data_IF_436719681744
#
_entry.id   IF_436719681744
#
_cell.length_a   1.000
_cell.length_b   1.000
_cell.length_c   1.000
_cell.angle_alpha   90.00
_cell.angle_beta   90.00
_cell.angle_gamma   90.00
#
_symmetry.space_group_name_H-M   'P 1'
#
loop_
_entity.id
_entity.type
_entity.pdbx_description
1 polymer ?
#
# COMPACT_ATOMS: atom_id res chain seq x y z
N UNK A 1 11.63 14.44 -9.25
CA UNK A 1 12.45 14.23 -10.27
C UNK A 1 13.22 15.56 -11.16
N UNK A 2 12.82 15.54 -12.52
CA UNK A 2 13.13 16.59 -13.68
C UNK A 2 13.31 18.36 -13.13
N UNK A 3 11.89 18.70 -12.16
CA UNK A 3 11.55 19.23 -11.73
C UNK A 3 12.40 20.45 -10.51
N UNK A 4 12.92 18.97 -9.63
CA UNK A 4 13.90 19.31 -8.72
C UNK A 4 15.38 19.66 -8.89
N UNK A 5 15.76 19.19 -10.08
CA UNK A 5 17.29 19.11 -10.01
C UNK A 5 17.15 20.73 -11.17
N UNK A 6 15.85 20.66 -12.12
CA UNK A 6 16.12 22.23 -12.91
C UNK A 6 16.15 23.12 -12.13
N UNK A 7 15.09 23.16 -10.97
CA UNK A 7 14.99 24.31 -9.71
C UNK A 7 16.35 24.42 -9.04
N UNK A 8 17.26 23.25 -8.65
CA UNK A 8 18.55 23.59 -7.82
C UNK A 8 19.40 23.64 -8.60
N UNK A 9 19.38 23.96 -10.44
CA UNK A 9 20.60 24.63 -11.13
C UNK A 9 20.40 26.14 -11.28
N UNK A 10 19.20 26.65 -10.62
CA UNK A 10 19.03 28.19 -10.37
C UNK A 10 19.07 28.55 -8.97
N UNK A 11 19.61 27.97 -8.27
CA UNK A 11 19.51 27.96 -6.78
C UNK A 11 18.90 27.71 -5.96
N UNK A 12 17.36 26.75 -6.13
CA UNK A 12 16.40 26.68 -5.65
C UNK A 12 16.74 26.05 -4.28
N UNK A 13 15.96 25.99 -3.41
CA UNK A 13 16.19 24.72 -1.96
C UNK A 13 14.93 23.76 -2.19
N UNK A 14 15.82 22.63 -1.90
CA UNK A 14 15.22 21.29 -2.01
C UNK A 14 15.14 20.47 -0.57
N UNK A 15 14.35 20.11 -0.10
CA UNK A 15 13.91 19.38 0.95
C UNK A 15 13.22 18.33 1.12
N UNK A 16 13.41 17.51 2.44
CA UNK A 16 12.92 16.54 3.01
C UNK A 16 12.39 15.31 1.74
N UNK A 17 13.69 14.90 0.72
CA UNK A 17 13.37 14.34 -0.61
C UNK A 17 13.25 12.66 0.11
N UNK A 18 14.03 12.30 1.42
CA UNK A 18 13.92 11.09 1.95
C UNK A 18 12.27 10.62 2.55
N UNK A 19 11.63 11.80 2.63
CA UNK A 19 10.20 11.78 3.17
C UNK A 19 9.47 11.08 2.49
N UNK A 20 9.14 10.76 2.08
CA UNK A 20 8.27 9.61 0.91
C UNK A 20 6.62 8.39 1.71
N UNK A 21 5.99 8.87 1.29
CA UNK A 21 4.73 8.11 1.16
C UNK A 21 4.91 6.78 0.00
N UNK A 22 5.42 5.62 0.60
CA UNK A 22 5.36 4.52 -0.09
C UNK A 22 3.57 3.20 0.67
N UNK A 23 4.14 2.25 -0.30
CA UNK A 23 3.32 1.27 0.32
C UNK A 23 4.49 0.31 0.00
N UNK A 24 4.24 -1.16 0.81
CA UNK A 24 4.42 -2.09 0.82
C UNK A 24 4.04 -3.40 0.62
N UNK A 25 2.79 -3.09 -0.14
CA UNK A 25 1.89 -4.19 -1.02
C UNK A 25 2.51 -3.89 -2.54
N UNK A 26 3.27 -3.86 -2.93
CA UNK A 26 3.29 -3.56 -4.11
C UNK A 26 4.22 -4.79 -5.04
N UNK A 27 3.50 -5.35 -6.30
CA UNK A 27 3.70 -6.28 -7.12
C UNK A 27 4.04 -5.49 -8.36
N UNK A 28 5.23 -6.45 -9.35
CA UNK A 28 5.48 -6.37 -10.59
C UNK A 28 3.87 -5.77 -11.31
N UNK A 29 3.85 -5.06 -12.12
CA UNK A 29 3.18 -4.96 -13.36
C UNK A 29 3.19 -6.20 -14.33
N UNK A 30 1.93 -6.62 -14.76
CA UNK A 30 2.30 -7.43 -16.25
C UNK A 30 2.19 -6.48 -17.53
N UNK A 31 1.75 -5.63 -18.02
CA UNK A 31 1.91 -4.84 -18.80
C UNK A 31 2.35 -3.54 -18.08
N UNK A 32 3.51 -3.00 -18.03
CA UNK A 32 4.15 -1.83 -16.92
C UNK A 32 4.33 -0.68 -18.58
N UNK A 33 3.74 0.44 -18.12
CA UNK A 33 4.08 1.64 -19.26
C UNK A 33 4.88 2.39 -18.85
N UNK A 34 6.03 2.22 -18.09
CA UNK A 34 7.19 2.85 -17.75
C UNK A 34 8.33 1.76 -17.28
N UNK A 35 9.42 1.89 -16.92
CA UNK A 35 10.46 0.93 -16.47
C UNK A 35 9.62 0.93 -14.91
N UNK A 36 10.02 -0.10 -14.01
CA UNK A 36 9.58 -0.55 -13.12
C UNK A 36 8.59 -0.07 -12.09
N UNK A 37 7.33 0.21 -13.21
CA UNK A 37 5.79 0.42 -13.30
C UNK A 37 5.38 -1.02 -12.08
N UNK A 38 5.14 -0.64 -11.07
CA UNK A 38 4.28 -1.91 -10.49
C UNK A 38 2.94 -1.28 -10.11
N UNK A 39 2.49 -2.74 -9.75
CA UNK A 39 0.78 -2.53 -9.29
C UNK A 39 0.62 -2.23 -7.71
N UNK A 40 0.29 -1.30 -7.01
CA UNK A 40 0.26 -1.34 -5.92
C UNK A 40 -1.47 -2.18 -5.55
N UNK A 41 -1.56 -2.87 -4.41
CA UNK A 41 -2.15 -3.89 -3.49
C UNK A 41 -2.82 -2.92 -3.09
N UNK A 42 -4.24 -3.03 -2.43
CA UNK A 42 -4.48 -2.79 -1.11
C UNK A 42 -4.97 -4.28 -0.59
N UNK A 43 -4.23 -4.53 0.31
CA UNK A 43 -3.67 -6.19 0.98
C UNK A 43 -4.47 -6.23 1.60
N UNK A 44 -5.60 -7.81 1.86
CA UNK A 44 -6.30 -8.00 2.85
C UNK A 44 -6.26 -7.98 4.01
N UNK A 45 -7.11 -7.62 5.57
CA UNK A 45 -6.72 -7.35 6.55
C UNK A 45 -6.20 -8.82 6.94
N UNK A 46 -7.24 -9.74 6.78
CA UNK A 46 -7.19 -11.62 6.87
C UNK A 46 -6.03 -12.25 6.71
N UNK A 47 -5.01 -11.75 5.87
CA UNK A 47 -4.21 -12.76 4.92
C UNK A 47 -2.95 -12.73 6.07
N UNK A 48 -2.18 -13.26 5.98
CA UNK A 48 -0.75 -13.57 6.94
C UNK A 48 0.50 -13.13 6.23
N UNK A 49 1.18 -12.05 6.81
CA UNK A 49 2.17 -11.29 6.43
C UNK A 49 3.67 -11.80 6.91
N UNK A 50 4.28 -12.67 6.02
CA UNK A 50 4.87 -13.07 6.19
C UNK A 50 6.48 -12.75 5.55
N UNK A 51 7.34 -12.87 6.36
CA UNK A 51 9.09 -12.39 5.72
C UNK A 51 9.31 -13.32 4.42
N UNK A 52 10.30 -12.94 3.74
CA UNK A 52 11.06 -13.87 2.08
C UNK A 52 11.34 -15.30 2.64
N UNK A 53 11.33 -15.84 3.93
CA UNK A 53 11.77 -17.19 4.26
C UNK A 53 10.40 -17.87 4.69
N UNK A 54 9.34 -16.97 4.80
CA UNK A 54 7.86 -17.56 5.03
C UNK A 54 7.51 -17.56 6.79
N UNK A 55 8.34 -16.97 7.95
CA UNK A 55 7.89 -16.63 8.67
C UNK A 55 6.62 -15.37 9.31
N UNK A 56 5.91 -15.36 10.06
CA UNK A 56 5.10 -14.43 9.82
C UNK A 56 5.44 -13.54 10.48
N UNK A 57 5.81 -12.48 10.05
CA UNK A 57 6.59 -10.97 11.00
C UNK A 57 5.84 -10.91 11.57
N UNK A 58 6.71 -10.59 13.12
CA UNK A 58 6.47 -10.46 14.59
C UNK A 58 7.34 -9.52 15.37
N UNK A 59 7.03 -9.17 16.59
CA UNK A 59 6.15 -9.28 17.04
C UNK A 59 4.44 -9.23 17.17
N UNK A 60 4.70 -8.25 16.58
CA UNK A 60 2.97 -7.70 16.19
C UNK A 60 3.12 -7.70 14.83
N UNK A 61 1.61 -8.04 14.43
CA UNK A 61 1.37 -8.64 13.08
C UNK A 61 1.84 -6.91 12.16
N UNK A 62 1.47 -7.47 10.96
CA UNK A 62 1.45 -6.23 10.28
C UNK A 62 -0.06 -6.34 9.39
N UNK A 63 -0.99 -5.32 9.25
CA UNK A 63 -2.43 -4.86 9.17
C UNK A 63 -2.09 -3.78 8.23
N UNK A 64 -2.78 -3.99 6.93
CA UNK A 64 -2.71 -2.63 6.21
C UNK A 64 -3.75 -1.66 6.97
N UNK A 65 -4.03 -0.70 6.90
CA UNK A 65 -5.56 0.58 7.62
C UNK A 65 -4.83 0.66 8.80
N UNK A 66 -3.92 0.43 9.47
CA UNK A 66 -3.48 1.04 10.93
C UNK A 66 -2.07 2.09 10.70
N UNK A 67 -0.81 1.37 10.83
CA UNK A 67 0.12 2.33 10.09
C UNK A 67 1.09 1.97 8.95
N UNK A 68 0.47 2.73 7.82
CA UNK A 68 0.88 2.38 6.35
C UNK A 68 2.63 2.51 6.85
N UNK A 69 2.89 3.51 7.66
CA UNK A 69 4.16 4.40 7.31
C UNK A 69 5.18 3.06 8.43
N UNK A 70 4.85 3.15 9.08
CA UNK A 70 5.48 1.61 10.53
C UNK A 70 5.38 0.70 9.72
N UNK A 71 4.37 0.01 8.84
CA UNK A 71 5.02 -1.09 8.35
C UNK A 71 5.94 -1.47 6.93
N UNK A 72 6.13 -0.01 6.47
CA UNK A 72 6.36 -0.17 5.63
C UNK A 72 7.85 0.46 5.65
N UNK A 73 8.35 0.74 7.26
CA UNK A 73 9.62 0.90 8.21
C UNK A 73 9.71 -0.62 8.48
N UNK A 74 8.86 -1.20 9.19
CA UNK A 74 9.26 -2.87 9.15
C UNK A 74 9.82 -3.72 8.38
N UNK A 75 9.19 -3.40 7.31
CA UNK A 75 9.36 -4.69 5.81
C UNK A 75 10.55 -4.08 5.42
N UNK A 76 10.85 -2.65 5.06
CA UNK A 76 12.46 -2.15 5.03
C UNK A 76 14.02 -2.62 5.83
N UNK A 77 13.58 -2.99 6.96
CA UNK A 77 14.54 -3.76 7.61
C UNK A 77 14.20 -4.84 7.73
N UNK A 78 13.43 -5.62 7.43
CA UNK A 78 13.46 -7.13 6.66
C UNK A 78 14.53 -7.66 5.53
N UNK A 79 15.46 -8.97 5.63
CA UNK A 79 16.05 -9.22 5.05
C UNK A 79 15.69 -9.56 3.66
N UNK A 80 16.05 -9.62 2.29
CA UNK A 80 15.81 -9.94 0.85
C UNK A 80 14.83 -9.19 0.22
N UNK A 81 14.56 -7.78 1.04
CA UNK A 81 13.33 -6.79 -0.16
C UNK A 81 12.52 -7.37 -0.32
N UNK A 82 11.87 -8.30 -0.16
CA UNK A 82 9.90 -8.54 -0.26
C UNK A 82 9.44 -9.56 0.43
N UNK A 83 8.17 -9.75 1.19
CA UNK A 83 7.44 -10.09 2.21
C UNK A 83 6.50 -11.55 0.87
N UNK A 84 5.91 -12.14 2.22
CA UNK A 84 4.70 -12.67 1.41
C UNK A 84 3.55 -12.32 1.77
N UNK A 85 2.29 -12.47 1.43
CA UNK A 85 1.13 -12.38 2.07
C UNK A 85 0.12 -14.01 1.88
N UNK A 86 -0.03 -14.56 2.82
CA UNK A 86 -0.69 -16.34 2.42
C UNK A 86 -1.91 -16.11 2.72
N UNK A 87 -2.87 -16.45 2.29
CA UNK A 87 -4.28 -16.41 2.37
C UNK A 87 -5.16 -17.93 1.83
N UNK A 88 -6.53 -17.72 1.55
CA UNK A 88 -6.94 -18.42 0.82
C UNK A 88 -7.65 -17.54 -0.59
N UNK A 89 -8.41 -18.23 -1.36
CA UNK A 89 -9.04 -17.74 -2.61
C UNK A 89 -10.24 -17.21 -1.85
N UNK A 90 -11.11 -17.23 -1.14
CA UNK A 90 -12.10 -16.68 -0.25
C UNK A 90 -11.41 -15.48 0.46
N UNK A 91 -10.16 -14.90 0.66
CA UNK A 91 -9.76 -13.91 1.84
C UNK A 91 -9.02 -13.18 0.17
N UNK A 92 -8.61 -13.51 -0.53
CA UNK A 92 -8.12 -13.35 -1.98
C UNK A 92 -9.09 -12.28 -2.97
N UNK A 93 -10.31 -12.95 -2.70
CA UNK A 93 -11.61 -12.76 -3.34
C UNK A 93 -12.50 -11.43 -3.06
N UNK A 94 -12.52 -11.57 -1.32
CA UNK A 94 -13.24 -10.62 -0.82
C UNK A 94 -12.96 -9.35 -0.40
N UNK A 95 -11.46 -9.35 -0.12
CA UNK A 95 -10.19 -8.49 0.53
C UNK A 95 -9.12 -7.65 0.03
N UNK A 96 -8.71 -8.48 -1.52
CA UNK A 96 -8.05 -7.85 -2.54
C UNK A 96 -8.49 -6.47 -3.71
N UNK A 97 -7.91 -5.56 -3.24
CA UNK A 97 -8.00 -4.60 -4.44
C UNK A 97 -6.72 -4.32 -5.33
N UNK A 98 -6.81 -3.75 -6.09
CA UNK A 98 -5.90 -2.44 -6.67
C UNK A 98 -6.00 -1.55 -6.53
N UNK A 99 -4.80 -0.36 -6.04
CA UNK A 99 -5.13 0.89 -6.23
C UNK A 99 -4.94 1.55 -7.33
N UNK A 100 -5.94 2.00 -7.80
CA UNK A 100 -5.42 2.70 -9.17
C UNK A 100 -7.16 2.49 -9.67
N UNK A 101 -7.03 3.68 -11.27
CA UNK A 101 -8.52 3.73 -11.22
C UNK A 101 -8.73 3.05 -12.64
N UNK A 102 -7.71 2.48 -13.40
CA UNK A 102 -7.50 1.24 -14.53
C UNK A 102 -8.08 -0.29 -14.10
N UNK A 103 -7.96 -0.86 -12.58
CA UNK A 103 -8.60 -2.07 -12.11
C UNK A 103 -9.52 -1.57 -11.75
N UNK A 104 -10.33 -0.21 -11.26
CA UNK A 104 -11.12 0.00 -10.49
C UNK A 104 -12.44 0.25 -11.06
N UNK A 105 -12.75 -0.46 -12.53
CA UNK A 105 -13.87 0.35 -13.77
C UNK A 105 -15.00 0.67 -13.17
N UNK A 106 -15.71 0.29 -11.88
CA UNK A 106 -16.67 1.07 -11.72
C UNK A 106 -16.67 2.52 -10.94
N UNK A 107 -15.73 2.67 -10.40
CA UNK A 107 -15.33 4.37 -10.27
C UNK A 107 -14.98 5.17 -11.57
N UNK A 108 -14.27 4.65 -12.43
CA UNK A 108 -13.81 5.34 -13.91
C UNK A 108 -15.05 5.37 -14.63
N UNK A 109 -16.37 4.82 -14.99
CA UNK A 109 -17.20 4.79 -14.84
C UNK A 109 -18.69 5.03 -14.30
N UNK A 110 -17.97 5.74 -13.08
CA UNK A 110 -19.22 6.32 -12.07
C UNK A 110 -20.34 5.39 -11.92
N UNK A 111 -20.39 3.85 -11.87
CA UNK A 111 -21.34 2.40 -11.59
C UNK A 111 -21.17 2.26 -9.99
N UNK A 112 -21.80 3.24 -9.40
CA UNK A 112 -22.23 2.46 -7.93
C UNK A 112 -22.60 1.31 -7.40
N UNK A 113 -23.54 0.86 -8.19
CA UNK A 113 -24.25 -0.53 -7.65
C UNK A 113 -23.35 -1.33 -7.98
N UNK A 114 -22.46 -1.57 -9.39
CA UNK A 114 -21.64 -2.51 -9.71
C UNK A 114 -20.16 -2.61 -8.58
N UNK A 115 -19.69 -1.45 -8.21
CA UNK A 115 -19.14 -1.32 -7.16
C UNK A 115 -19.14 -1.72 -5.83
N UNK A 116 -20.60 -1.42 -5.65
CA UNK A 116 -21.51 -1.86 -3.89
C UNK A 116 -21.17 -3.54 -4.36
N UNK A 117 -21.78 -4.18 -5.24
CA UNK A 117 -22.07 -5.40 -5.55
C UNK A 117 -20.32 -6.28 -5.67
N UNK A 118 -19.46 -5.63 -6.31
CA UNK A 118 -18.52 -6.09 -5.81
C UNK A 118 -17.56 -5.99 -4.86
N UNK A 119 -18.03 -5.03 -3.91
CA UNK A 119 -17.65 -4.82 -2.35
C UNK A 119 -18.40 -5.63 -1.52
N UNK A 120 -19.42 -6.52 -1.76
CA UNK A 120 -20.80 -7.24 -1.47
C UNK A 120 -20.14 -8.55 -1.31
N UNK A 121 -19.82 -9.39 -2.72
CA UNK A 121 -19.91 -10.09 -3.53
C UNK A 121 -18.05 -10.58 -3.40
N UNK A 122 -17.00 -10.02 -3.35
CA UNK A 122 -15.77 -9.93 -3.91
C UNK A 122 -16.07 -9.46 -5.82
N UNK A 123 -14.85 -10.01 -6.04
CA UNK A 123 -14.40 -9.64 -7.30
C UNK A 123 -13.55 -10.73 -8.07
N UNK A 124 -14.11 -11.84 -8.70
CA UNK A 124 -13.88 -12.95 -9.51
C UNK A 124 -12.80 -12.53 -10.65
N UNK A 125 -13.25 -11.60 -11.23
CA UNK A 125 -12.12 -10.45 -12.37
C UNK A 125 -10.92 -10.24 -11.96
N UNK A 126 -11.21 -9.67 -10.73
CA UNK A 126 -9.45 -9.35 -9.83
C UNK A 126 -9.14 -10.37 -9.36
N UNK A 127 -9.57 -11.48 -8.76
CA UNK A 127 -8.99 -12.18 -9.02
C UNK A 127 -8.01 -13.71 -10.11
N UNK A 128 -8.80 -13.79 -10.83
CA UNK A 128 -8.60 -14.71 -11.97
C UNK A 128 -7.36 -13.71 -12.57
N UNK A 129 -7.41 -11.92 -12.48
CA UNK A 129 -6.30 -11.06 -13.28
C UNK A 129 -5.09 -11.18 -12.44
N UNK A 130 -5.29 -11.37 -11.42
CA UNK A 130 -3.94 -11.54 -10.26
C UNK A 130 -3.69 -12.59 -10.47
N UNK A 131 -4.23 -13.82 -10.55
CA UNK A 131 -3.54 -15.52 -10.47
C UNK A 131 -3.59 -16.13 -11.95
N UNK A 132 -3.86 -14.85 -13.05
CA UNK A 132 -3.66 -15.64 -14.58
C UNK A 132 -2.30 -14.78 -15.12
N UNK A 133 -2.84 -13.60 -14.28
CA UNK A 133 -1.70 -12.60 -15.12
C UNK A 133 -0.24 -12.19 -14.28
N UNK A 134 -0.21 -12.58 -13.08
CA UNK A 134 0.43 -11.42 -12.21
C UNK A 134 1.33 -12.32 -11.58
N UNK A 135 2.83 -12.50 -12.06
CA UNK A 135 3.77 -13.31 -11.79
C UNK A 135 4.10 -13.36 -10.49
N UNK A 136 3.89 -12.74 -10.03
CA UNK A 136 3.98 -12.64 -8.42
C UNK A 136 3.06 -12.98 -7.60
N UNK A 137 2.31 -13.69 -8.32
CA UNK A 137 1.14 -14.53 -7.31
C UNK A 137 0.84 -15.97 -7.94
N UNK A 138 0.92 -16.93 -6.77
CA UNK A 138 1.12 -18.32 -6.75
C UNK A 138 -0.42 -18.65 -6.21
N UNK A 139 -0.96 -19.68 -6.13
CA UNK A 139 -1.70 -20.68 -5.53
C UNK A 139 -1.53 -22.11 -5.85
N UNK A 140 -1.43 -22.61 -4.75
CA UNK A 140 -1.71 -24.63 -3.96
C UNK A 140 -3.06 -25.17 -3.26
N UNK A 141 -2.69 -26.54 -3.56
CA UNK A 141 -3.87 -27.15 -3.03
C UNK A 141 -3.44 -27.85 -1.49
N UNK A 142 -2.20 -26.99 -1.32
CA UNK A 142 -1.84 -27.60 0.22
C UNK A 142 -0.83 -26.58 1.07
N UNK A 143 -0.53 -26.50 2.02
CA UNK A 143 0.55 -25.55 2.54
C UNK A 143 2.06 -26.11 2.17
N UNK A 144 2.08 -27.14 2.20
CA UNK A 144 3.47 -27.46 1.58
C UNK A 144 3.81 -27.61 -0.10
N UNK A 145 3.04 -27.91 -1.14
CA UNK A 145 2.51 -27.21 -2.23
C UNK A 145 2.81 -25.99 -2.46
N UNK A 146 2.77 -24.94 -1.43
CA UNK A 146 2.35 -23.18 -1.62
C UNK A 146 4.37 -22.84 -1.51
N UNK A 147 4.53 -23.70 -0.23
CA UNK A 147 6.06 -23.38 0.52
C UNK A 147 7.27 -23.70 -0.78
N UNK A 148 6.81 -24.95 -1.60
CA UNK A 148 7.60 -25.27 -2.68
C UNK A 148 7.21 -24.59 -3.75
N UNK A 149 6.51 -23.86 -4.07
CA UNK A 149 5.64 -22.78 -5.23
C UNK A 149 6.89 -21.58 -4.88
N UNK A 150 6.69 -21.03 -3.62
CA UNK A 150 7.57 -19.99 -3.03
C UNK A 150 9.23 -19.99 -3.40
N UNK A 151 9.24 -21.40 -2.84
CA UNK A 151 11.10 -21.91 -3.24
C UNK A 151 11.06 -21.39 -4.62
N UNK A 152 10.19 -22.23 -5.43
CA UNK A 152 10.85 -21.80 -6.81
C UNK A 152 10.72 -20.69 -7.93
N UNK A 153 9.89 -19.55 -6.75
CA UNK A 153 10.05 -18.83 -7.24
C UNK A 153 11.11 -17.69 -7.09
N UNK A 154 11.94 -17.87 -5.94
CA UNK A 154 12.98 -17.53 -5.64
C UNK A 154 14.08 -18.25 -4.97
N UNK A 155 14.87 -18.87 -5.76
CA UNK A 155 15.81 -19.88 -5.70
C UNK A 155 16.79 -19.48 -4.60
N UNK A 156 17.22 -18.83 -4.29
CA UNK A 156 18.06 -18.12 -3.53
C UNK A 156 17.67 -17.65 -2.16
N UNK A 157 16.61 -17.55 -1.87
CA UNK A 157 15.90 -17.44 -0.87
C UNK A 157 15.41 -18.78 -0.22
N UNK A 158 15.46 -19.44 0.85
CA UNK A 158 15.18 -20.93 1.10
C UNK A 158 13.80 -20.56 2.35
N UNK A 159 12.62 -20.85 1.79
CA UNK A 159 11.12 -20.60 2.56
C UNK A 159 11.37 -21.83 3.83
N UNK A 160 11.42 -21.83 5.29
CA UNK A 160 10.83 -22.46 5.87
C UNK A 160 9.84 -22.88 6.15
N UNK A 161 9.28 -24.22 5.06
CA UNK A 161 7.86 -24.28 4.82
C UNK A 161 7.31 -25.25 6.55
N UNK A 162 7.97 -26.16 7.23
CA UNK A 162 7.28 -26.18 8.24
C UNK A 162 7.32 -25.30 9.36
N UNK A 163 7.88 -24.01 9.31
CA UNK A 163 7.54 -23.01 10.10
C UNK A 163 6.74 -22.18 9.66
N UNK A 164 6.29 -22.18 8.47
CA UNK A 164 4.87 -21.65 7.87
C UNK A 164 4.05 -22.09 8.35
N UNK A 165 3.96 -23.74 7.93
CA UNK A 165 2.77 -24.08 8.18
C UNK A 165 2.25 -24.30 9.49
N UNK A 166 3.21 -24.24 10.61
CA UNK A 166 3.18 -24.14 12.32
C UNK A 166 2.55 -22.57 12.53
N UNK A 167 3.42 -21.49 11.50
CA UNK A 167 3.04 -20.63 11.82
C UNK A 167 1.37 -20.22 11.65
N UNK A 168 0.65 -20.80 9.94
CA UNK A 168 -0.34 -20.37 9.76
C UNK A 168 -1.38 -21.46 10.98
N UNK A 169 -1.03 -22.44 11.15
CA UNK A 169 -1.91 -23.42 12.05
C UNK A 169 -2.19 -22.73 13.91
N UNK A 170 -1.08 -21.95 13.97
CA UNK A 170 -1.07 -21.41 15.11
C UNK A 170 -2.34 -20.27 15.13
N UNK A 171 -2.26 -19.12 13.81
CA UNK A 171 -3.16 -18.74 13.66
C UNK A 171 -4.60 -19.15 13.66
N UNK A 172 -4.62 -20.13 12.67
CA UNK A 172 -6.05 -20.77 12.42
C UNK A 172 -6.94 -21.33 13.95
N UNK A 173 -6.19 -22.35 14.84
CA UNK A 173 -6.25 -22.59 15.74
C UNK A 173 -6.84 -21.56 17.31
N UNK A 174 -6.34 -20.59 17.24
CA UNK A 174 -6.79 -18.95 17.64
C UNK A 174 -8.06 -18.80 16.77
N UNK A 175 -8.76 -18.90 15.65
CA UNK A 175 -9.92 -18.54 15.25
C UNK A 175 -11.08 -19.45 15.90
N UNK A 176 -10.50 -20.75 15.76
CA UNK A 176 -11.05 -22.44 16.55
C UNK A 176 -11.65 -21.80 17.70
N UNK A 177 -10.67 -21.15 18.66
CA UNK A 177 -11.02 -21.21 20.58
C UNK A 177 -12.14 -20.27 20.31
N UNK A 178 -12.66 -19.25 19.50
CA UNK A 178 -13.84 -18.22 19.36
C UNK A 178 -13.26 -16.90 19.42
N UNK A 179 -14.23 -16.16 19.73
CA UNK A 179 -13.81 -14.64 19.72
C UNK A 179 -13.49 -14.48 21.48
N UNK A 180 -14.25 -15.01 22.09
CA UNK A 180 -13.90 -14.87 24.04
C UNK A 180 -12.44 -15.44 24.06
N UNK A 181 -11.71 -15.55 23.75
CA UNK A 181 -10.15 -16.49 23.48
C UNK A 181 -9.59 -15.64 22.22
N UNK A 182 -9.56 -15.38 21.56
CA UNK A 182 -8.93 -14.49 20.81
C UNK A 182 -7.67 -13.70 21.07
N UNK A 183 -6.62 -14.11 21.64
CA UNK A 183 -5.12 -13.66 21.96
C UNK A 183 -4.03 -13.46 20.91
N UNK A 184 -4.55 -13.73 19.34
CA UNK A 184 -4.33 -13.08 18.75
C UNK A 184 -3.88 -11.62 18.43
N UNK A 185 -2.72 -10.81 18.21
CA UNK A 185 -3.17 -9.64 18.17
C UNK A 185 -3.90 -8.88 16.83
N UNK A 186 -3.43 -9.81 15.97
CA UNK A 186 -4.57 -9.39 14.19
C UNK A 186 -6.16 -9.73 14.58
N UNK A 187 -6.29 -11.15 15.03
CA UNK A 187 -7.62 -11.42 14.99
C UNK A 187 -8.66 -10.26 15.88
N UNK A 188 -7.83 -9.74 16.62
CA UNK A 188 -8.43 -8.62 18.01
C UNK A 188 -8.71 -7.22 16.96
N UNK A 189 -7.61 -6.97 16.37
CA UNK A 189 -7.73 -5.79 14.89
C UNK A 189 -8.79 -5.68 13.86
N UNK A 190 -8.52 -7.01 13.39
CA UNK A 190 -9.83 -7.07 12.47
C UNK A 190 -10.74 -7.28 13.06
N UNK A 191 -11.59 -7.64 14.62
CA UNK A 191 -12.74 -7.35 14.90
C UNK A 191 -12.81 -5.88 15.13
N UNK A 192 -12.04 -4.91 15.80
CA UNK A 192 -12.17 -3.73 15.96
C UNK A 192 -12.67 -2.74 14.68
N UNK A 193 -11.98 -2.95 13.43
CA UNK A 193 -11.85 -2.95 12.56
C UNK A 193 -13.23 -3.19 12.21
N UNK A 194 -14.54 -4.16 12.38
CA UNK A 194 -15.53 -4.55 11.60
C UNK A 194 -16.67 -3.68 12.53
N UNK A 195 -16.47 -2.93 13.41
CA UNK A 195 -17.24 -2.00 14.33
C UNK A 195 -17.87 -0.78 13.06
N UNK A 196 -16.51 -0.41 12.33
CA UNK A 196 -17.22 0.49 11.46
C UNK A 196 -17.54 -0.01 9.87
N UNK A 197 -18.92 0.53 9.64
CA UNK A 197 -19.45 -0.09 8.50
C UNK A 197 -19.21 -0.65 7.57
N UNK A 198 -17.86 0.55 6.70
CA UNK A 198 -16.95 0.20 5.41
C UNK A 198 -16.05 -0.72 5.98
N UNK A 199 -15.75 -1.20 6.22
CA UNK A 199 -14.57 -1.99 7.21
C UNK A 199 -15.45 -3.62 7.68
N UNK A 200 -16.17 -3.43 8.18
CA UNK A 200 -17.08 -4.56 8.21
C UNK A 200 -17.32 -5.33 6.49
N UNK A 201 -17.48 -4.53 5.72
CA UNK A 201 -18.08 -4.80 4.52
C UNK A 201 -17.14 -5.80 3.49
N UNK A 202 -16.16 -5.14 4.04
CA UNK A 202 -14.91 -5.58 3.04
C UNK A 202 -13.46 -6.31 3.80
N UNK A 203 -14.09 -6.58 5.19
CA UNK A 203 -13.40 -7.67 5.48
C UNK A 203 -14.07 -8.84 5.96
N UNK A 204 -13.60 -9.95 6.31
CA UNK A 204 -14.41 -11.01 6.35
C UNK A 204 -14.31 -11.06 7.74
N UNK A 205 -15.17 -12.43 8.53
CA UNK A 205 -15.03 -11.84 10.41
C UNK A 205 -13.34 -12.60 10.77
N UNK A 206 -13.77 -14.21 10.85
CA UNK A 206 -12.67 -14.87 11.46
C UNK A 206 -12.46 -16.52 10.34
N UNK A 207 -11.64 -15.94 9.03
CA UNK A 207 -11.28 -17.10 8.38
C UNK A 207 -10.14 -17.74 8.03
N UNK A 208 -10.21 -18.76 8.66
CA UNK A 208 -8.92 -19.69 8.49
C UNK A 208 -8.43 -19.64 7.25
N UNK A 209 -6.99 -19.79 7.14
CA UNK A 209 -6.29 -19.71 6.09
C UNK A 209 -6.58 -21.20 5.50
N UNK A 210 -5.99 -22.03 6.30
CA UNK A 210 -6.09 -23.48 5.89
C UNK A 210 -7.64 -24.01 6.36
N UNK A 211 -8.47 -23.47 4.93
CA UNK A 211 -9.58 -24.17 5.01
C UNK A 211 -9.87 -24.78 3.75
N UNK A 212 -10.08 -26.34 3.89
CA UNK A 212 -10.61 -26.95 2.18
C UNK A 212 -11.70 -26.47 1.53
N UNK A 213 -12.73 -25.48 2.75
CA UNK A 213 -13.68 -24.96 1.90
C UNK A 213 -13.89 -23.57 1.37
N UNK A 214 -12.26 -22.85 1.52
CA UNK A 214 -11.69 -22.05 1.51
C UNK A 214 -10.90 -21.83 0.08
N UNK A 215 -10.18 -22.78 -0.19
CA UNK A 215 -9.17 -23.04 -1.45
C UNK A 215 -9.55 -22.43 -2.54
N UNK A 216 -8.60 -22.28 -3.32
CA UNK A 216 -7.26 -22.85 -3.41
C UNK A 216 -6.44 -21.97 -2.35
N UNK A 217 -5.58 -22.06 -1.38
CA UNK A 217 -4.39 -21.45 -0.73
C UNK A 217 -3.88 -20.31 -2.12
N UNK A 218 -3.74 -19.32 -1.81
CA UNK A 218 -2.79 -18.02 -2.65
C UNK A 218 -1.53 -17.34 -1.55
N UNK A 219 -0.50 -17.16 -2.12
CA UNK A 219 0.42 -16.64 -1.86
C UNK A 219 0.98 -15.56 -2.99
N UNK A 220 1.29 -14.01 -2.55
CA UNK A 220 1.87 -12.63 -3.11
C UNK A 220 3.01 -12.53 -2.86
N UNK A 221 4.06 -12.36 -3.72
CA UNK A 221 5.07 -12.06 -3.02
C UNK A 221 5.13 -10.25 -3.32
N UNK A 222 5.34 -9.91 -2.46
CA UNK A 222 5.10 -8.05 -2.15
C UNK A 222 6.70 -7.35 -1.64
N UNK A 223 6.05 -6.15 -2.82
CA UNK A 223 7.56 -5.17 -2.72
C UNK A 223 7.30 -4.23 -2.19
N UNK A 224 8.03 -3.28 -1.80
CA UNK A 224 7.78 -1.84 -1.43
C UNK A 224 7.84 -1.08 -2.77
N UNK A 225 6.84 -0.49 -2.61
CA UNK A 225 6.10 0.75 -4.12
C UNK A 225 6.11 2.12 -3.70
N UNK A 226 7.09 2.49 -4.50
CA UNK A 226 6.86 4.57 -4.16
C UNK A 226 5.63 4.84 -5.08
N UNK A 227 5.08 5.83 -4.19
CA UNK A 227 3.61 6.75 -4.53
C UNK A 227 4.15 8.34 -4.52
N UNK A 228 4.42 8.62 -3.53
CA UNK A 228 4.72 9.74 -3.47
C UNK A 228 5.42 10.74 -2.71
N UNK A 229 6.17 11.58 -3.22
CA UNK A 229 7.31 12.49 -2.54
C UNK A 229 6.85 13.39 -1.39
N UNK A 230 6.98 13.50 -0.18
CA UNK A 230 6.39 14.26 0.47
C UNK A 230 7.06 16.02 0.95
N UNK A 231 8.54 15.58 0.64
CA UNK A 231 9.24 16.46 0.23
C UNK A 231 9.35 17.27 -1.03
N UNK A 232 10.06 18.46 -1.65
CA UNK A 232 9.93 18.99 -2.30
C UNK A 232 11.02 20.46 -2.64
N UNK A 233 10.85 21.33 -3.36
CA UNK A 233 10.72 23.08 -3.08
C UNK A 233 10.65 23.57 -1.89
N UNK A 234 11.38 24.01 -1.73
CA UNK A 234 10.81 24.88 -0.29
C UNK A 234 9.83 25.99 -1.16
N UNK A 235 8.90 26.58 -0.45
CA UNK A 235 8.10 27.65 -0.69
C UNK A 235 7.48 27.90 0.25
N UNK A 236 7.21 29.39 -0.29
CA UNK A 236 6.46 30.48 1.32
C UNK A 236 5.17 30.09 1.39
N UNK A 237 4.23 30.96 2.18
CA UNK A 237 2.67 30.83 2.00
C UNK A 237 2.53 31.54 0.88
N UNK A 238 3.12 32.20 -0.68
CA UNK A 238 2.51 32.82 -1.46
C UNK A 238 3.34 31.36 -2.48
N UNK A 239 3.61 30.16 -2.49
CA UNK A 239 3.78 29.17 -3.16
C UNK A 239 5.34 29.50 -4.21
N UNK A 240 6.15 31.24 -3.66
CA UNK A 240 7.47 31.24 -4.31
C UNK A 240 8.38 30.58 -3.59
N UNK A 241 9.14 29.72 -4.80
CA UNK A 241 10.16 28.45 -4.26
C UNK A 241 11.48 29.88 -3.78
N UNK A 242 12.06 29.04 -2.74
CA UNK A 242 12.92 29.98 -1.61
C UNK A 242 14.37 29.53 -2.30
N UNK A 243 15.44 30.33 -2.33
CA UNK A 243 16.65 29.52 -2.42
C UNK A 243 17.22 28.99 -1.10
N UNK A 244 18.39 29.12 -1.46
CA UNK A 244 19.27 28.25 -0.04
C UNK A 244 19.36 29.08 0.98
N UNK A 245 20.00 30.55 0.94
CA UNK A 245 19.42 31.80 1.90
C UNK A 245 17.76 32.37 2.45
N UNK A 246 16.72 31.14 1.81
CA UNK A 246 15.61 31.38 2.16
C UNK A 246 14.71 32.92 1.35
N UNK A 247 15.52 33.48 0.55
CA UNK A 247 14.89 34.49 -0.25
C UNK A 247 13.69 33.93 -1.50
N UNK A 248 13.03 34.42 -2.05
CA UNK A 248 12.17 34.20 -3.01
C UNK A 248 12.51 34.24 -4.76
N UNK A 249 12.96 33.04 -5.09
CA UNK A 249 13.30 33.47 -6.37
C UNK A 249 12.71 33.88 -7.60
N UNK A 250 12.95 35.35 -7.93
CA UNK A 250 11.76 35.77 -8.48
C UNK A 250 11.13 35.07 -9.89
N UNK A 251 9.90 34.80 -9.94
CA UNK A 251 9.36 34.56 -11.21
C UNK A 251 9.30 33.05 -10.73
N UNK A 252 9.70 32.30 -9.86
CA UNK A 252 8.94 30.93 -9.63
C UNK A 252 8.85 30.64 -8.68
N UNK A 253 7.63 29.43 -8.86
CA UNK A 253 6.66 28.63 -8.51
C UNK A 253 6.87 27.61 -8.13
N UNK A 254 6.37 26.72 -7.28
CA UNK A 254 6.22 25.80 -7.09
C UNK A 254 5.05 24.99 -6.09
N UNK A 255 4.45 24.27 -6.52
CA UNK A 255 2.49 23.38 -6.29
C UNK A 255 2.88 22.06 -6.27
N UNK A 256 1.91 21.37 -5.42
CA UNK A 256 1.28 19.59 -5.49
C UNK A 256 2.94 19.24 -5.15
N UNK A 257 3.09 18.19 -5.38
CA UNK A 257 4.00 17.38 -4.91
C UNK A 257 5.16 17.56 -5.65
N UNK A 258 5.19 17.90 -6.87
CA UNK A 258 6.71 19.21 -6.23
C UNK A 258 7.41 19.76 -5.77
N UNK A 259 6.69 20.83 -4.79
CA UNK A 259 6.78 21.51 -3.72
C UNK A 259 6.49 20.39 -2.40
N UNK A 260 6.51 19.22 -2.56
CA UNK A 260 6.07 18.17 -1.28
C UNK A 260 4.35 18.78 -1.07
N UNK A 261 4.04 19.07 -1.51
CA UNK A 261 2.52 19.70 -1.22
C UNK A 261 2.20 21.00 -0.18
N UNK A 262 3.41 21.53 -0.69
CA UNK A 262 3.36 22.68 0.16
C UNK A 262 4.33 22.67 0.80
N UNK A 263 5.57 23.65 0.30
CA UNK A 263 6.95 23.99 0.25
C UNK A 263 8.00 23.15 1.36
N UNK A 264 7.49 21.72 1.08
CA UNK A 264 8.45 20.46 1.46
C UNK A 264 8.41 20.13 2.67
N UNK A 265 7.14 20.31 3.43
CA UNK A 265 6.55 19.79 4.60
C UNK A 265 5.10 19.89 5.16
N UNK A 266 4.22 20.36 4.28
CA UNK A 266 2.92 20.09 4.15
C UNK A 266 2.24 19.41 5.09
N UNK A 267 2.73 17.96 4.91
CA UNK A 267 2.31 16.94 5.52
C UNK A 267 3.12 16.10 6.39
N UNK A 268 4.68 16.65 6.59
CA UNK A 268 5.57 16.33 7.74
C UNK A 268 6.03 14.97 6.79
N UNK A 269 6.48 14.03 7.85
CA UNK A 269 7.18 12.50 7.73
C UNK A 269 5.51 11.45 7.34
N UNK A 270 4.56 11.92 7.73
CA UNK A 270 3.44 10.90 7.88
C UNK A 270 2.44 12.16 7.45
N UNK A 271 1.89 11.48 6.25
CA UNK A 271 0.06 12.29 5.63
C UNK A 271 -0.70 11.64 6.39
N UNK A 272 -2.17 12.31 6.22
CA UNK A 272 -3.22 11.92 5.86
C UNK A 272 -3.53 11.56 4.43
N UNK A 273 -4.53 10.17 4.41
CA UNK A 273 -5.28 9.76 3.42
C UNK A 273 -5.95 11.01 2.88
N UNK A 274 -6.04 11.13 1.08
CA UNK A 274 -6.84 12.27 1.03
C UNK A 274 -6.34 14.02 0.84
N UNK A 275 -5.26 13.94 1.33
CA UNK A 275 -4.67 15.55 2.19
C UNK A 275 -3.89 15.96 0.60
N UNK A 276 -3.46 15.03 -0.09
CA UNK A 276 -2.79 14.87 -1.67
C UNK A 276 -3.52 16.07 -2.54
N UNK A 277 -4.26 15.35 -3.15
CA UNK A 277 -5.25 16.37 -4.33
C UNK A 277 -5.51 17.62 -3.13
N UNK A 278 -6.12 17.59 -1.95
CA UNK A 278 -6.90 19.12 -1.79
C UNK A 278 -5.65 20.18 -1.39
N UNK A 279 -4.75 19.63 -1.16
CA UNK A 279 -3.31 20.62 -1.07
C UNK A 279 -2.70 20.77 -2.56
N UNK A 280 -3.05 20.16 -3.53
CA UNK A 280 -2.42 20.39 -4.85
C UNK A 280 -3.55 21.68 -5.03
N UNK A 281 -5.33 21.99 -5.19
CA UNK A 281 -5.80 22.37 -5.34
C UNK A 281 -5.56 23.32 -4.49
N UNK A 282 -5.48 23.96 -3.46
CA UNK A 282 -4.80 24.86 -2.23
C UNK A 282 -4.20 25.54 -2.72
N UNK A 283 -2.34 24.90 -3.10
CA UNK A 283 -1.36 25.47 -3.48
C UNK A 283 -1.32 26.34 -4.64
N UNK A 284 -2.32 25.24 -5.46
CA UNK A 284 -2.28 26.04 -6.84
C UNK A 284 -3.09 27.11 -7.06
N UNK A 285 -4.07 27.05 -6.18
CA UNK A 285 -5.21 28.37 -6.39
C UNK A 285 -3.99 29.66 -5.54
N UNK A 286 -3.22 29.40 -4.53
CA UNK A 286 -2.37 30.60 -3.87
C UNK A 286 -1.29 31.10 -5.21
N UNK A 287 -1.13 29.97 -5.79
CA UNK A 287 0.19 30.37 -6.48
C UNK A 287 -0.47 31.35 -7.70
N UNK A 288 -1.34 30.98 -8.24
CA UNK A 288 -2.03 32.01 -9.26
C UNK A 288 -2.65 33.23 -8.61
N UNK A 289 -3.07 32.99 -7.37
CA UNK A 289 -3.55 34.25 -6.44
C UNK A 289 -2.21 35.33 -6.49
N UNK A 290 -0.95 34.83 -5.88
CA UNK A 290 0.37 35.23 -5.92
C UNK A 290 0.64 36.44 -7.15
N UNK A 291 0.83 34.84 -8.10
CA UNK A 291 1.19 35.60 -9.29
C UNK A 291 0.49 36.82 -10.29
N UNK A 292 -0.76 36.99 -9.78
CA UNK A 292 -1.75 37.66 -9.92
C UNK A 292 -1.44 39.09 -9.13
N UNK A 293 -0.20 39.11 -8.29
CA UNK A 293 -0.25 40.71 -7.11
C UNK A 293 -1.16 40.81 -5.80
N UNK A 294 -1.63 39.62 -5.84
CA UNK A 294 -2.92 39.09 -4.25
C UNK A 294 -2.17 39.47 -3.44
N UNK A 295 -2.79 40.00 -2.61
CA UNK A 295 -2.13 40.49 -1.35
C UNK A 295 -1.84 39.84 -0.08
N UNK A 296 -2.91 38.57 -0.39
CA UNK A 296 -3.01 37.62 0.63
C UNK A 296 -4.26 36.32 0.08
N UNK A 297 -3.63 35.76 -0.85
CA UNK A 297 -3.76 34.66 -2.03
C UNK A 297 -4.16 33.38 -1.44
#
# INVERSE_FOLDING_TARGET
GTLHTAAEQVGASVTHLDWQWNYAAGIHHPEPRLPEHGLSLIPPRSALWMDARGRRVGPHPLITGFDTHGLCQRISHLPHGYTWQVMNRKIAHKEISISGSEHNTAFKYRRPVKFLKEILLGNDNLYDYLVNQCLDVITADSLEELGAKMNAMDPDVTVDVKGMIRDVQQYDQMIELGTAFHNDDQLRRIEHLRHWKGDKVRTLKHQKIDDPDAYPLVAIREFMISRKSMGGLQTDSHCRVLDIAGEPITNLYAVGEAAGFGGGGANGKRSLEGTFLSLCVLTGRVAAGSIAGKNNP
#
